data_IF_592388673379
#
_entry.id   IF_592388673379
#
_cell.length_a   1.000
_cell.length_b   1.000
_cell.length_c   1.000
_cell.angle_alpha   90.00
_cell.angle_beta   90.00
_cell.angle_gamma   90.00
#
_symmetry.space_group_name_H-M   'P 1'
#
loop_
_entity.id
_entity.type
_entity.pdbx_description
1 polymer ?
#
# COMPACT_ATOMS: atom_id res chain seq x y z
N UNK A 1 -60.83 -25.21 -39.89
CA UNK A 1 -61.25 -23.54 -40.47
C UNK A 1 -60.73 -22.16 -39.75
N UNK A 2 -59.39 -21.56 -40.45
CA UNK A 2 -58.95 -20.34 -39.79
C UNK A 2 -60.05 -18.96 -39.65
N UNK A 3 -59.42 -18.05 -39.30
CA UNK A 3 -59.67 -16.85 -39.36
C UNK A 3 -58.78 -16.25 -38.49
N UNK A 4 -57.35 -15.31 -39.06
CA UNK A 4 -56.50 -14.61 -38.22
C UNK A 4 -56.89 -13.01 -38.65
N UNK A 5 -57.12 -12.02 -37.88
CA UNK A 5 -57.13 -11.18 -37.79
C UNK A 5 -56.32 -10.25 -36.52
N UNK A 6 -54.58 -9.75 -36.39
CA UNK A 6 -54.33 -8.88 -37.22
C UNK A 6 -54.90 -7.56 -36.74
N UNK A 7 -54.72 -6.79 -35.74
CA UNK A 7 -54.06 -5.03 -36.18
C UNK A 7 -52.85 -4.97 -35.40
N UNK A 8 -52.00 -4.04 -35.96
CA UNK A 8 -50.91 -3.09 -35.50
C UNK A 8 -51.01 -1.67 -35.55
N UNK A 9 -50.93 -0.98 -34.13
CA UNK A 9 -50.55 0.35 -34.23
C UNK A 9 -49.16 0.58 -33.14
N UNK A 10 -48.06 0.80 -34.40
CA UNK A 10 -46.79 1.21 -33.74
C UNK A 10 -47.46 2.29 -33.87
N UNK A 11 -46.18 3.39 -33.04
CA UNK A 11 -46.99 4.78 -32.65
C UNK A 11 -45.41 5.52 -32.38
N UNK A 12 -44.45 5.38 -33.24
CA UNK A 12 -43.67 6.22 -33.12
C UNK A 12 -43.39 7.56 -33.39
N UNK A 13 -43.21 8.33 -32.35
CA UNK A 13 -42.45 9.29 -32.60
C UNK A 13 -42.86 11.10 -33.59
N UNK A 14 -42.58 12.02 -32.84
CA UNK A 14 -41.78 12.70 -32.81
C UNK A 14 -40.77 14.04 -31.98
N UNK A 15 -39.92 14.29 -31.81
CA UNK A 15 -38.95 15.62 -31.70
C UNK A 15 -39.47 16.28 -30.26
N UNK A 16 -38.67 16.89 -29.08
CA UNK A 16 -38.17 18.36 -29.14
C UNK A 16 -37.22 18.19 -28.24
N UNK A 17 -36.26 18.77 -27.61
CA UNK A 17 -35.48 19.18 -26.77
C UNK A 17 -34.54 18.71 -25.76
N UNK A 18 -33.27 18.58 -26.43
CA UNK A 18 -31.98 18.37 -25.79
C UNK A 18 -31.67 19.41 -25.16
N UNK A 19 -31.54 19.96 -24.05
CA UNK A 19 -31.17 20.73 -22.93
C UNK A 19 -30.20 20.58 -22.49
N UNK A 20 -28.60 21.35 -23.40
CA UNK A 20 -27.32 21.03 -22.74
C UNK A 20 -27.68 21.92 -21.54
N UNK A 21 -27.12 21.79 -20.40
CA UNK A 21 -27.10 22.85 -19.55
C UNK A 21 -25.62 23.07 -19.61
N UNK A 22 -25.23 24.64 -19.37
CA UNK A 22 -23.95 24.90 -19.82
C UNK A 22 -22.48 24.47 -19.48
N UNK A 23 -21.43 24.53 -20.29
CA UNK A 23 -19.68 24.10 -20.45
C UNK A 23 -19.94 24.99 -19.16
N UNK A 24 -19.74 24.87 -18.10
CA UNK A 24 -18.78 25.37 -16.76
C UNK A 24 -17.47 25.47 -17.11
N UNK A 25 -17.27 26.83 -17.85
CA UNK A 25 -15.56 27.13 -17.88
C UNK A 25 -14.93 26.65 -16.96
N UNK A 26 -14.19 25.25 -16.90
CA UNK A 26 -12.80 24.53 -16.46
C UNK A 26 -12.00 26.31 -16.82
N UNK A 27 -11.46 26.84 -15.16
CA UNK A 27 -10.32 27.32 -14.81
C UNK A 27 -9.23 26.51 -14.83
N UNK A 28 -7.85 26.68 -15.50
CA UNK A 28 -6.82 25.83 -15.60
C UNK A 28 -6.28 25.97 -13.91
N UNK A 29 -5.54 25.01 -13.37
CA UNK A 29 -4.96 25.08 -12.06
C UNK A 29 -3.91 26.06 -12.21
N UNK A 30 -4.14 26.86 -11.56
CA UNK A 30 -2.77 28.09 -11.04
C UNK A 30 -1.44 27.33 -11.23
N UNK A 31 -0.68 28.06 -12.09
CA UNK A 31 0.82 27.38 -12.28
C UNK A 31 1.15 27.88 -10.95
N UNK A 32 1.77 26.81 -10.28
CA UNK A 32 2.56 27.15 -9.22
C UNK A 32 4.08 27.09 -9.34
N UNK A 33 4.27 28.46 -9.36
CA UNK A 33 5.69 28.99 -9.22
C UNK A 33 6.62 27.83 -8.50
N UNK A 34 7.57 27.55 -9.05
CA UNK A 34 9.00 27.04 -8.50
C UNK A 34 9.35 28.05 -7.57
N UNK A 35 9.15 28.02 -6.36
CA UNK A 35 9.89 28.90 -5.48
C UNK A 35 11.14 28.69 -5.11
N UNK A 36 12.25 29.08 -5.89
CA UNK A 36 13.45 29.23 -5.64
C UNK A 36 14.06 29.03 -4.02
N UNK A 37 14.10 27.92 -3.85
CA UNK A 37 15.32 27.15 -2.81
C UNK A 37 16.50 26.72 -3.10
N UNK A 38 17.04 27.87 -3.46
CA UNK A 38 18.47 28.03 -3.35
C UNK A 38 19.53 28.30 -1.90
N UNK A 39 19.38 27.77 -1.31
CA UNK A 39 19.43 28.03 0.34
C UNK A 39 21.11 26.59 0.37
N UNK A 40 21.84 27.71 -0.31
CA UNK A 40 23.31 27.40 0.13
C UNK A 40 23.82 27.28 0.95
N UNK A 41 23.68 26.25 1.83
CA UNK A 41 24.26 25.79 3.16
C UNK A 41 26.37 25.51 2.83
N UNK A 42 26.71 26.64 2.87
CA UNK A 42 28.39 26.82 2.66
C UNK A 42 28.69 25.56 4.11
N UNK A 43 28.74 24.38 3.85
CA UNK A 43 29.50 23.76 4.91
C UNK A 43 30.81 24.27 5.33
N UNK A 44 31.34 25.23 6.52
CA UNK A 44 32.39 25.74 6.57
C UNK A 44 33.37 24.16 7.10
N UNK A 45 34.65 23.63 6.76
CA UNK A 45 35.40 22.83 7.29
C UNK A 45 35.91 23.31 8.48
N UNK A 46 35.95 22.86 9.19
CA UNK A 46 37.13 23.04 10.43
C UNK A 46 38.40 22.10 9.94
N UNK A 47 39.48 22.92 9.71
CA UNK A 47 40.63 22.13 9.12
C UNK A 47 41.14 21.69 11.07
N UNK A 48 41.44 20.97 11.32
CA UNK A 48 42.21 20.73 12.63
C UNK A 48 42.70 19.48 13.01
N UNK A 49 43.87 18.96 12.34
CA UNK A 49 44.91 17.92 12.47
C UNK A 49 45.34 18.75 14.00
N UNK A 50 45.84 18.00 14.87
CA UNK A 50 47.31 17.55 14.88
C UNK A 50 47.37 16.14 15.01
N UNK A 51 48.68 15.30 14.43
CA UNK A 51 48.95 13.95 14.83
C UNK A 51 49.93 14.16 16.23
N UNK A 52 49.60 13.35 17.03
CA UNK A 52 50.95 13.16 17.81
C UNK A 52 50.98 10.78 17.64
N UNK A 53 52.24 10.65 17.98
CA UNK A 53 52.50 9.34 18.04
C UNK A 53 52.51 8.37 18.82
N UNK A 54 51.63 7.16 19.24
CA UNK A 54 52.59 5.97 19.64
C UNK A 54 52.17 5.03 19.60
N UNK A 55 53.13 4.54 18.09
CA UNK A 55 53.57 2.82 17.94
C UNK A 55 53.40 2.15 19.50
N UNK A 56 52.53 1.04 19.38
CA UNK A 56 52.59 -0.11 20.44
C UNK A 56 52.54 -1.19 19.66
N UNK A 57 53.65 -1.47 19.06
CA UNK A 57 53.58 -2.54 17.99
C UNK A 57 53.55 -4.05 19.03
N UNK A 58 52.10 -4.35 18.90
CA UNK A 58 52.17 -5.69 19.92
C UNK A 58 52.48 -6.88 19.04
N UNK A 59 53.81 -7.88 19.81
CA UNK A 59 54.00 -9.09 18.88
C UNK A 59 52.70 -9.75 18.04
N UNK A 60 53.29 -10.07 17.14
CA UNK A 60 53.03 -10.78 16.29
C UNK A 60 52.67 -12.22 16.60
N UNK A 61 51.11 -12.13 16.84
CA UNK A 61 50.65 -13.15 16.80
C UNK A 61 50.51 -14.38 15.59
N UNK A 62 51.28 -15.21 15.27
CA UNK A 62 51.20 -16.23 13.92
C UNK A 62 49.89 -16.31 13.69
N UNK A 63 49.89 -16.17 12.46
CA UNK A 63 48.82 -16.27 11.12
C UNK A 63 48.40 -17.50 11.37
N UNK A 64 46.90 -17.78 12.27
CA UNK A 64 46.04 -18.54 12.35
C UNK A 64 45.26 -18.25 10.87
N UNK A 65 45.80 -18.53 9.74
CA UNK A 65 45.63 -19.47 8.74
C UNK A 65 44.32 -20.04 9.09
N UNK A 66 42.90 -19.61 9.57
CA UNK A 66 41.89 -20.04 9.36
C UNK A 66 41.45 -21.09 8.28
N UNK A 67 41.81 -22.27 8.38
CA UNK A 67 40.95 -23.00 7.23
C UNK A 67 39.72 -22.84 7.29
N UNK A 68 39.13 -21.61 7.01
CA UNK A 68 38.04 -21.67 7.03
C UNK A 68 36.94 -22.64 6.80
N UNK A 69 36.73 -23.32 7.66
CA UNK A 69 35.76 -24.69 7.40
C UNK A 69 34.61 -24.07 6.38
N UNK A 70 33.93 -24.41 5.02
CA UNK A 70 33.66 -23.75 4.67
C UNK A 70 31.86 -24.01 4.46
N UNK A 71 31.59 -22.93 5.29
CA UNK A 71 30.44 -23.15 5.99
C UNK A 71 29.30 -23.88 5.08
N UNK A 72 28.55 -24.94 5.72
CA UNK A 72 27.60 -25.76 4.80
C UNK A 72 26.42 -24.60 4.18
N UNK A 73 26.22 -23.31 4.86
CA UNK A 73 25.36 -22.56 4.18
C UNK A 73 25.90 -22.05 3.01
N UNK A 74 27.28 -21.52 2.88
CA UNK A 74 27.62 -20.70 1.61
C UNK A 74 27.07 -21.17 0.35
N UNK A 75 26.68 -22.37 0.17
CA UNK A 75 26.07 -22.77 -1.43
C UNK A 75 24.68 -22.17 -1.76
N UNK A 76 23.89 -22.25 0.09
CA UNK A 76 22.27 -21.45 -0.75
C UNK A 76 22.25 -19.96 -0.56
N UNK A 77 23.50 -19.34 0.21
CA UNK A 77 23.48 -18.17 -0.41
C UNK A 77 24.43 -17.44 -1.59
N UNK A 78 24.73 -18.39 -2.44
CA UNK A 78 26.07 -18.44 -3.50
C UNK A 78 24.81 -18.58 -5.00
N UNK A 79 23.74 -19.70 -4.83
CA UNK A 79 22.53 -20.04 -5.32
C UNK A 79 21.86 -18.85 -5.44
N UNK A 80 21.32 -18.04 -4.10
CA UNK A 80 20.70 -17.37 -4.12
C UNK A 80 21.05 -16.15 -5.26
N UNK A 81 22.32 -15.78 -5.46
CA UNK A 81 22.98 -14.82 -5.75
C UNK A 81 22.99 -14.75 -7.36
N UNK A 82 23.56 -16.23 -7.94
CA UNK A 82 22.93 -16.35 -8.77
C UNK A 82 22.07 -16.39 -9.70
N UNK A 83 20.73 -17.14 -8.59
CA UNK A 83 19.40 -16.65 -8.90
C UNK A 83 18.88 -15.05 -9.08
N UNK A 84 19.71 -14.55 -8.34
CA UNK A 84 19.10 -13.02 -8.40
C UNK A 84 19.67 -12.51 -9.48
N UNK A 85 20.94 -12.75 -10.21
CA UNK A 85 21.23 -12.34 -11.50
C UNK A 85 20.67 -12.26 -12.48
N UNK A 86 20.10 -13.89 -12.53
CA UNK A 86 19.27 -14.59 -13.72
C UNK A 86 18.15 -13.96 -13.66
N UNK A 87 17.27 -13.01 -12.61
CA UNK A 87 16.24 -12.27 -12.33
C UNK A 87 15.93 -11.21 -12.79
N UNK A 88 15.10 -10.93 -13.76
CA UNK A 88 14.42 -9.24 -14.00
C UNK A 88 13.69 -8.80 -13.50
N UNK A 89 13.27 -7.68 -13.37
CA UNK A 89 11.94 -6.98 -13.26
C UNK A 89 10.70 -7.47 -13.48
N UNK A 90 10.55 -8.24 -14.54
CA UNK A 90 9.46 -8.63 -15.21
C UNK A 90 9.27 -10.72 -15.08
N UNK A 91 10.46 -10.81 -14.43
CA UNK A 91 10.78 -12.07 -14.09
C UNK A 91 11.21 -12.89 -12.77
N UNK A 92 10.85 -13.07 -11.72
CA UNK A 92 11.31 -12.93 -10.66
C UNK A 92 11.65 -14.33 -10.45
N UNK A 93 11.24 -15.36 -10.84
CA UNK A 93 11.12 -17.36 -10.62
C UNK A 93 11.79 -17.09 -10.40
N UNK A 94 13.36 -17.00 -10.97
CA UNK A 94 14.63 -17.78 -10.66
C UNK A 94 14.56 -17.69 -9.22
N UNK A 95 14.98 -16.65 -8.58
CA UNK A 95 15.29 -15.72 -7.05
C UNK A 95 14.19 -16.61 -6.31
N UNK A 96 12.83 -16.27 -6.98
CA UNK A 96 11.46 -16.56 -5.24
C UNK A 96 11.46 -18.62 -5.49
N UNK A 97 12.64 -18.96 -6.54
CA UNK A 97 12.33 -20.78 -6.84
C UNK A 97 13.32 -21.13 -5.25
N UNK A 98 14.30 -20.40 -5.60
CA UNK A 98 15.65 -20.53 -4.69
C UNK A 98 15.57 -20.01 -3.05
N UNK A 99 15.15 -18.98 -2.85
CA UNK A 99 15.16 -18.37 -1.31
C UNK A 99 13.94 -19.41 -0.94
N UNK A 100 12.70 -20.26 -1.54
CA UNK A 100 11.82 -20.47 -0.81
C UNK A 100 12.40 -21.92 -0.72
N UNK A 101 13.74 -22.73 -0.98
CA UNK A 101 14.22 -24.24 -0.29
C UNK A 101 15.21 -23.44 0.67
N UNK A 102 15.76 -22.42 0.81
CA UNK A 102 16.50 -22.18 1.23
C UNK A 102 15.84 -22.16 3.06
N UNK A 103 16.57 -23.68 3.64
CA UNK A 103 15.60 -23.57 5.56
C UNK A 103 16.69 -22.46 6.28
N UNK A 104 16.13 -20.95 5.92
CA UNK A 104 16.05 -19.98 6.68
C UNK A 104 16.54 -20.25 8.34
N UNK A 105 15.71 -21.18 9.04
CA UNK A 105 16.22 -21.78 10.34
C UNK A 105 17.42 -22.10 10.68
N UNK A 106 18.55 -22.29 10.12
CA UNK A 106 19.77 -22.70 9.99
C UNK A 106 20.63 -21.65 9.78
N UNK A 107 20.57 -20.66 8.93
CA UNK A 107 21.29 -19.36 8.47
C UNK A 107 21.60 -18.36 9.34
N UNK A 108 22.83 -18.07 9.80
CA UNK A 108 23.39 -16.51 10.69
C UNK A 108 22.03 -15.50 10.50
N UNK A 109 22.57 -14.52 10.82
CA UNK A 109 21.97 -13.35 10.95
C UNK A 109 22.16 -12.35 9.47
N UNK A 110 23.35 -12.62 9.44
CA UNK A 110 24.40 -12.03 7.91
C UNK A 110 23.20 -12.20 6.97
N UNK A 111 23.12 -13.69 6.46
CA UNK A 111 22.37 -14.49 5.37
C UNK A 111 21.34 -13.56 5.44
N UNK A 112 20.35 -13.49 6.25
CA UNK A 112 19.44 -12.75 6.13
C UNK A 112 18.95 -11.09 5.83
N UNK A 113 20.27 -10.31 6.29
CA UNK A 113 20.44 -9.31 5.89
C UNK A 113 21.15 -9.61 4.11
N UNK A 114 21.85 -10.08 3.76
CA UNK A 114 22.34 -10.38 2.56
C UNK A 114 21.10 -10.65 1.68
N UNK A 115 20.11 -12.01 1.77
CA UNK A 115 18.94 -12.02 0.94
C UNK A 115 18.06 -10.83 1.06
N UNK A 116 17.51 -10.05 1.84
CA UNK A 116 16.90 -8.76 1.92
C UNK A 116 17.29 -7.64 0.98
N UNK A 117 18.56 -7.57 0.98
CA UNK A 117 19.40 -6.89 0.03
C UNK A 117 19.07 -7.29 -1.67
N UNK A 118 19.59 -8.79 -1.49
CA UNK A 118 19.49 -9.34 -3.10
C UNK A 118 17.60 -8.98 -3.57
N UNK A 119 16.58 -9.72 -2.43
CA UNK A 119 15.31 -9.42 -2.73
C UNK A 119 14.71 -8.11 -3.66
N UNK A 120 15.53 -6.62 -2.46
CA UNK A 120 15.41 -5.38 -3.34
C UNK A 120 16.19 -4.98 -4.33
N UNK A 121 17.24 -5.78 -4.36
CA UNK A 121 18.15 -5.42 -6.12
C UNK A 121 17.22 -6.09 -6.91
N UNK A 122 16.50 -7.21 -7.23
CA UNK A 122 15.80 -7.80 -8.15
C UNK A 122 13.89 -7.33 -8.38
N UNK A 123 13.76 -6.21 -6.94
CA UNK A 123 12.52 -5.71 -7.09
C UNK A 123 11.21 -6.65 -6.59
N UNK A 124 12.03 -7.60 -5.66
CA UNK A 124 11.17 -8.21 -5.17
C UNK A 124 10.98 -7.78 -3.22
N UNK A 125 10.25 -7.13 -3.84
CA UNK A 125 10.00 -5.90 -2.35
C UNK A 125 8.94 -6.67 -1.29
N UNK A 126 7.84 -7.25 -1.44
CA UNK A 126 7.34 -8.34 -0.59
C UNK A 126 8.19 -9.42 0.23
N UNK A 127 8.84 -9.77 -0.48
CA UNK A 127 9.95 -11.02 0.13
C UNK A 127 10.98 -10.16 0.78
N UNK A 128 11.31 -9.01 0.18
CA UNK A 128 12.07 -8.56 1.43
C UNK A 128 11.48 -8.19 2.35
N UNK A 129 10.54 -7.40 2.60
CA UNK A 129 9.73 -7.20 3.91
C UNK A 129 9.76 -8.39 4.63
N UNK A 130 9.18 -9.62 4.25
CA UNK A 130 8.85 -11.03 5.03
C UNK A 130 10.12 -11.32 5.47
N UNK A 131 11.12 -11.37 4.66
CA UNK A 131 12.53 -11.51 5.02
C UNK A 131 13.29 -10.77 6.25
N UNK A 132 13.14 -9.35 6.26
CA UNK A 132 13.67 -8.67 7.32
C UNK A 132 12.85 -8.55 8.19
N UNK A 133 11.12 -8.92 8.36
CA UNK A 133 10.67 -9.55 9.32
C UNK A 133 10.82 -10.63 10.05
N UNK A 134 11.22 -11.89 9.39
CA UNK A 134 11.68 -12.84 10.24
C UNK A 134 12.85 -12.63 10.94
N UNK A 135 14.00 -12.31 10.02
CA UNK A 135 15.16 -12.28 10.77
C UNK A 135 15.23 -11.24 12.08
N UNK A 136 14.37 -9.72 12.09
CA UNK A 136 14.48 -9.50 13.40
C UNK A 136 13.59 -9.70 13.85
N UNK A 137 12.76 -10.88 13.98
CA UNK A 137 11.76 -11.71 14.88
C UNK A 137 12.97 -12.46 15.53
N UNK A 138 13.82 -13.17 14.44
CA UNK A 138 15.19 -14.23 14.76
C UNK A 138 15.74 -14.11 15.67
N UNK A 139 16.96 -12.68 15.47
CA UNK A 139 17.93 -12.03 15.51
C UNK A 139 17.19 -10.63 16.27
N UNK A 140 16.88 -10.83 17.51
CA UNK A 140 16.14 -9.44 18.07
C UNK A 140 17.16 -8.22 18.19
N UNK A 141 19.14 -8.74 18.61
CA UNK A 141 19.89 -7.96 18.88
C UNK A 141 20.93 -7.39 17.65
N UNK A 142 20.22 -7.88 16.47
CA UNK A 142 21.43 -7.60 15.08
C UNK A 142 20.87 -6.39 14.80
N UNK A 143 21.68 -5.22 14.67
CA UNK A 143 21.32 -3.80 14.42
C UNK A 143 20.33 -3.43 12.72
N UNK A 144 21.62 -4.25 12.13
CA UNK A 144 21.20 -4.31 10.67
C UNK A 144 19.65 -4.74 10.42
N UNK A 145 19.32 -5.69 10.89
CA UNK A 145 18.17 -6.59 10.26
C UNK A 145 16.95 -5.64 11.24
N UNK A 146 17.13 -4.70 12.37
CA UNK A 146 16.35 -4.28 13.29
C UNK A 146 16.23 -2.70 12.29
N UNK A 147 16.77 -2.27 11.38
CA UNK A 147 17.02 -1.42 10.78
C UNK A 147 16.57 -1.63 9.58
N UNK A 148 16.53 -2.83 8.66
CA UNK A 148 16.02 -3.10 7.63
C UNK A 148 14.34 -3.29 7.89
N UNK A 149 13.89 -4.40 9.05
CA UNK A 149 12.67 -4.25 9.35
C UNK A 149 12.01 -2.97 9.11
N UNK A 150 12.58 -2.19 10.24
CA UNK A 150 11.81 -0.61 9.78
C UNK A 150 11.91 0.48 9.05
N UNK A 151 12.63 0.08 7.98
CA UNK A 151 12.44 0.53 6.28
C UNK A 151 11.41 0.22 5.51
N UNK A 152 11.33 -1.48 6.02
CA UNK A 152 10.73 -2.10 5.17
C UNK A 152 9.10 -2.31 5.93
N UNK A 153 9.12 -1.95 6.64
CA UNK A 153 7.64 -2.04 7.35
C UNK A 153 6.88 -1.11 6.21
N UNK A 154 5.49 -1.70 6.46
CA UNK A 154 4.81 -0.51 5.75
C UNK A 154 4.08 0.48 6.35
N UNK A 155 4.12 1.75 5.87
CA UNK A 155 3.81 2.87 6.58
C UNK A 155 2.80 3.00 7.28
N UNK A 156 3.19 3.33 8.74
CA UNK A 156 1.75 2.74 9.59
C UNK A 156 1.07 3.97 9.12
N UNK A 157 -0.25 3.60 9.00
CA UNK A 157 -1.39 4.55 8.66
C UNK A 157 -1.59 4.85 10.42
N UNK A 158 -1.16 6.40 10.34
CA UNK A 158 -1.38 7.20 11.80
C UNK A 158 -2.91 7.16 11.90
N UNK A 159 -3.30 6.03 12.58
CA UNK A 159 -4.83 6.72 12.64
C UNK A 159 -4.50 7.99 13.53
N UNK A 160 -4.85 9.09 12.86
CA UNK A 160 -4.94 10.07 13.42
C UNK A 160 -6.40 10.35 14.12
N UNK A 161 -6.54 10.20 15.57
CA UNK A 161 -8.01 10.33 16.04
C UNK A 161 -8.40 11.67 15.34
N UNK A 162 -8.70 11.52 14.26
CA UNK A 162 -10.05 12.65 14.06
C UNK A 162 -11.23 11.99 14.77
N UNK A 163 -11.73 13.90 14.92
CA UNK A 163 -13.16 13.30 15.58
C UNK A 163 -13.91 13.01 15.03
N UNK A 164 -14.14 11.25 15.46
CA UNK A 164 -14.90 10.50 14.34
C UNK A 164 -16.21 10.93 14.33
N UNK A 165 -16.68 11.06 12.93
CA UNK A 165 -17.90 12.11 12.97
C UNK A 165 -19.21 11.22 13.50
N UNK A 166 -19.86 11.83 14.87
CA UNK A 166 -20.87 11.22 15.40
C UNK A 166 -21.70 10.36 15.04
N UNK A 167 -22.07 11.03 13.59
CA UNK A 167 -22.61 10.67 12.66
C UNK A 167 -22.70 9.08 12.04
N UNK A 168 -21.34 8.47 11.60
CA UNK A 168 -21.22 7.58 11.11
C UNK A 168 -21.35 6.77 12.31
N UNK A 169 -21.00 6.87 13.61
CA UNK A 169 -21.41 5.84 14.79
C UNK A 169 -23.16 5.94 15.00
N UNK A 170 -23.94 6.72 14.88
CA UNK A 170 -24.96 6.57 14.80
C UNK A 170 -25.35 6.22 13.80
N UNK A 171 -25.39 6.48 12.60
CA UNK A 171 -26.09 5.47 10.80
C UNK A 171 -25.52 4.05 10.99
N UNK A 172 -24.45 3.91 11.92
CA UNK A 172 -23.92 2.46 11.86
C UNK A 172 -25.10 1.67 12.99
N UNK A 173 -25.11 2.24 13.68
CA UNK A 173 -26.06 1.65 15.05
C UNK A 173 -27.56 1.40 14.32
N UNK A 174 -28.03 2.41 13.55
CA UNK A 174 -29.40 2.17 12.99
C UNK A 174 -29.63 0.99 11.77
N UNK A 175 -27.88 1.13 11.21
CA UNK A 175 -28.65 -0.19 10.40
C UNK A 175 -28.56 -1.40 11.10
N UNK A 176 -27.71 -1.69 12.02
CA UNK A 176 -27.26 -2.83 12.82
C UNK A 176 -28.95 -3.00 13.61
N UNK A 177 -30.09 -1.73 14.00
CA UNK A 177 -30.78 -2.44 14.12
C UNK A 177 -32.65 -2.51 13.55
N UNK A 178 -31.88 -1.92 12.20
CA UNK A 178 -33.23 -1.76 11.22
C UNK A 178 -32.75 -2.91 9.97
N UNK A 179 -31.59 -3.44 9.68
CA UNK A 179 -31.05 -4.06 8.56
C UNK A 179 -32.32 -5.09 7.99
N UNK A 180 -32.72 -5.93 9.18
CA UNK A 180 -33.49 -6.67 8.67
C UNK A 180 -35.34 -5.96 7.83
N UNK A 181 -35.48 -5.20 8.38
CA UNK A 181 -36.82 -4.28 7.14
C UNK A 181 -36.33 -4.00 6.50
N UNK A 182 -35.55 -3.53 5.99
CA UNK A 182 -35.14 -2.99 4.55
C UNK A 182 -34.51 -3.78 3.65
N UNK A 183 -34.20 -5.11 3.49
CA UNK A 183 -33.61 -5.82 2.54
C UNK A 183 -33.81 -5.56 1.21
N UNK A 184 -33.41 -5.32 0.21
CA UNK A 184 -33.61 -5.12 -1.24
C UNK A 184 -33.70 -3.55 -1.56
N UNK A 185 -33.74 -2.68 -0.22
CA UNK A 185 -34.00 -1.28 -0.49
C UNK A 185 -32.72 -0.41 -0.54
N UNK A 186 -32.23 0.77 -1.03
CA UNK A 186 -31.73 1.62 -0.73
C UNK A 186 -32.26 2.34 0.53
N UNK A 187 -31.45 2.79 1.53
CA UNK A 187 -31.58 3.52 2.48
C UNK A 187 -30.54 4.84 2.29
N UNK A 188 -31.03 6.10 2.70
CA UNK A 188 -30.40 7.10 2.94
C UNK A 188 -30.68 7.69 4.55
N UNK A 189 -29.38 7.97 5.07
CA UNK A 189 -29.10 8.16 6.35
C UNK A 189 -28.48 8.96 7.10
N UNK A 190 -28.74 9.44 7.82
CA UNK A 190 -27.91 10.95 8.37
C UNK A 190 -28.28 11.00 9.74
N UNK A 191 -27.28 11.14 10.60
CA UNK A 191 -26.93 11.23 12.27
C UNK A 191 -27.65 10.08 12.91
N UNK A 192 -28.09 9.01 12.26
CA UNK A 192 -28.47 7.97 13.08
C UNK A 192 -30.50 8.18 12.67
N UNK A 193 -31.27 8.49 11.59
CA UNK A 193 -32.37 8.64 10.89
C UNK A 193 -32.08 8.69 10.20
N UNK A 194 -33.27 7.71 9.59
CA UNK A 194 -33.59 7.73 8.15
C UNK A 194 -34.41 8.86 7.66
N UNK A 195 -33.76 9.20 6.34
CA UNK A 195 -34.35 9.70 5.79
C UNK A 195 -35.04 9.68 4.30
N UNK A 196 -35.07 8.52 3.99
CA UNK A 196 -35.58 8.05 2.52
C UNK A 196 -35.14 6.80 2.22
N UNK A 197 -36.15 6.16 1.97
CA UNK A 197 -36.04 4.77 1.46
C UNK A 197 -36.52 4.41 -0.59
N UNK A 198 -35.30 3.84 -0.78
CA UNK A 198 -36.60 4.30 -2.49
C UNK A 198 -35.73 2.09 -2.84
N UNK A 199 -36.42 1.81 -4.08
CA UNK A 199 -36.08 0.24 -4.60
C UNK A 199 -34.91 1.06 -5.52
N UNK A 200 -34.24 1.96 -5.64
CA UNK A 200 -33.05 2.48 -6.76
C UNK A 200 -32.42 3.65 -6.26
N UNK A 201 -31.11 3.96 -6.45
CA UNK A 201 -29.99 4.95 -5.91
C UNK A 201 -30.87 6.50 -6.54
N UNK A 202 -31.44 5.87 -7.79
CA UNK A 202 -32.03 7.26 -8.09
C UNK A 202 -33.35 8.11 -7.74
N UNK A 203 -34.52 7.13 -7.27
CA UNK A 203 -35.26 7.26 -6.63
C UNK A 203 -34.88 8.07 -5.11
N UNK A 204 -33.75 7.40 -4.45
CA UNK A 204 -33.05 8.16 -3.11
C UNK A 204 -32.65 9.26 -3.42
N UNK A 205 -32.18 9.80 -4.31
CA UNK A 205 -31.57 10.88 -4.85
C UNK A 205 -32.72 12.06 -5.07
N UNK A 206 -33.76 11.68 -5.84
CA UNK A 206 -34.98 12.41 -6.35
C UNK A 206 -35.89 12.80 -4.69
N UNK A 207 -35.60 12.21 -4.09
CA UNK A 207 -36.69 11.93 -2.79
C UNK A 207 -35.23 13.48 -1.62
N UNK A 208 -34.21 12.33 -1.48
CA UNK A 208 -33.25 13.58 -0.51
C UNK A 208 -32.66 14.92 -1.20
N UNK A 209 -32.75 14.85 -2.51
CA UNK A 209 -32.01 16.38 -3.23
C UNK A 209 -30.75 15.87 -3.52
N UNK A 210 -29.82 16.66 -3.96
CA UNK A 210 -28.45 16.89 -4.37
C UNK A 210 -27.48 16.36 -2.79
N UNK A 211 -26.62 15.18 -2.77
CA UNK A 211 -26.07 14.70 -2.08
C UNK A 211 -24.61 15.11 -2.00
N UNK A 212 -24.14 16.33 -2.31
CA UNK A 212 -22.73 16.46 -1.93
C UNK A 212 -23.22 17.46 -0.89
N UNK A 213 -22.02 17.49 0.06
CA UNK A 213 -22.04 18.26 1.58
C UNK A 213 -22.50 17.96 2.40
N UNK A 214 -23.88 17.12 2.76
CA UNK A 214 -24.87 16.66 3.61
C UNK A 214 -24.77 15.90 4.50
N UNK A 215 -23.06 15.26 4.74
CA UNK A 215 -22.48 13.60 5.72
C UNK A 215 -23.68 12.97 5.66
N UNK A 216 -24.80 12.80 4.11
CA UNK A 216 -25.79 11.68 4.17
C UNK A 216 -24.98 10.17 3.68
N UNK A 217 -25.23 9.03 4.66
CA UNK A 217 -25.04 7.81 4.08
C UNK A 217 -25.86 7.28 3.30
N UNK A 218 -25.69 6.76 2.26
CA UNK A 218 -26.70 6.21 1.25
C UNK A 218 -25.87 4.24 0.87
N UNK A 219 -26.32 3.51 1.57
CA UNK A 219 -26.10 2.05 1.38
C UNK A 219 -27.02 1.00 0.98
N UNK A 220 -27.00 0.46 -0.08
CA UNK A 220 -27.88 -0.83 -0.20
C UNK A 220 -27.98 -1.40 0.67
N UNK A 221 -29.28 -2.17 0.84
CA UNK A 221 -29.52 -3.51 1.61
C UNK A 221 -29.58 -4.48 0.67
N UNK A 222 -29.09 -5.50 1.28
CA UNK A 222 -29.08 -7.01 0.63
C UNK A 222 -29.30 -7.90 0.88
#
# INVERSE_FOLDING_TARGET
MMTILAETTSRLDPISRLFLPDRTTFLPPSTIEPSRYLETHKYHSPLAEPATETSSDPPARPDESTTAVPSPYQDDMLQLEVAAELSSANDLKPFLSVYRQIDWETHPAADFAQAVRLALRVGAHQTARECALAGSRRFPHHAELQKLARLLAPPGAKSVPGQGNPSWQANRNWLHQHWGDYRGYWVALRDGQLLAVADDVNGLVAQVGPLKDRNILITPIW
#
